data_IF_636049972109
#
_entry.id   IF_636049972109
#
_cell.length_a   1.000
_cell.length_b   1.000
_cell.length_c   1.000
_cell.angle_alpha   90.00
_cell.angle_beta   90.00
_cell.angle_gamma   90.00
#
_symmetry.space_group_name_H-M   'P 1'
#
loop_
_entity.id
_entity.type
_entity.pdbx_description
1 polymer ?
#
# COMPACT_ATOMS: atom_id res chain seq x y z
N UNK A 1 -0.92 21.92 -17.10
CA UNK A 1 0.04 21.08 -16.68
C UNK A 1 -0.89 19.52 -16.51
N UNK A 2 0.43 18.54 -17.21
CA UNK A 2 0.06 17.23 -17.43
C UNK A 2 0.63 16.46 -16.12
N UNK A 3 -0.58 16.22 -15.37
CA UNK A 3 -0.37 15.10 -14.47
C UNK A 3 0.00 13.86 -15.13
N UNK A 4 1.60 14.22 -14.66
CA UNK A 4 2.32 12.36 -15.39
C UNK A 4 2.83 11.94 -14.33
N UNK A 5 1.53 10.33 -14.56
CA UNK A 5 1.47 9.20 -13.97
C UNK A 5 3.27 8.42 -13.96
N UNK A 6 3.54 7.64 -12.89
CA UNK A 6 4.35 6.11 -12.79
C UNK A 6 3.59 5.30 -12.38
N UNK A 7 4.44 4.06 -12.44
CA UNK A 7 3.89 2.66 -12.00
C UNK A 7 5.09 2.00 -11.85
N UNK A 8 5.49 1.79 -10.75
CA UNK A 8 6.52 1.24 -10.17
C UNK A 8 5.61 -0.56 -10.05
N UNK A 9 6.73 -1.85 -9.91
CA UNK A 9 6.97 -2.92 -9.13
C UNK A 9 8.12 -2.63 -8.02
N UNK A 10 7.66 -2.66 -6.77
CA UNK A 10 8.69 -2.91 -5.87
C UNK A 10 8.70 -4.35 -5.03
N UNK A 11 9.53 -4.64 -5.02
CA UNK A 11 10.09 -6.19 -4.27
C UNK A 11 11.04 -5.84 -3.13
N UNK A 12 10.74 -6.18 -1.73
CA UNK A 12 11.60 -6.34 -0.32
C UNK A 12 11.44 -7.70 0.36
N UNK A 13 12.06 -7.97 1.66
CA UNK A 13 11.80 -8.80 2.58
C UNK A 13 10.17 -8.99 2.73
N UNK A 14 9.50 -10.04 2.72
CA UNK A 14 8.49 -9.94 3.70
C UNK A 14 8.52 -9.64 4.92
N UNK A 15 8.88 -8.70 5.31
CA UNK A 15 8.97 -8.37 6.58
C UNK A 15 8.09 -7.33 7.47
N UNK A 16 7.81 -7.62 8.38
CA UNK A 16 7.14 -6.83 9.32
C UNK A 16 7.93 -5.08 9.54
N UNK A 17 6.96 -4.11 9.30
CA UNK A 17 7.34 -2.93 9.26
C UNK A 17 8.10 -2.49 7.40
N UNK A 18 8.72 -3.50 6.90
CA UNK A 18 9.02 -3.04 5.46
C UNK A 18 7.58 -2.21 4.46
N UNK A 19 6.31 -2.09 4.65
CA UNK A 19 5.39 -1.74 4.17
C UNK A 19 5.80 -0.28 4.86
N UNK A 20 5.73 0.14 5.62
CA UNK A 20 6.19 1.23 6.31
C UNK A 20 7.51 1.69 5.66
N UNK A 21 8.44 1.28 5.97
CA UNK A 21 9.76 1.45 5.55
C UNK A 21 9.32 1.97 3.58
N UNK A 22 8.92 1.51 3.03
CA UNK A 22 8.46 2.11 1.61
C UNK A 22 7.19 3.28 1.55
N UNK A 23 6.62 3.03 2.10
CA UNK A 23 6.33 4.46 2.27
C UNK A 23 6.76 5.87 2.77
N UNK A 24 7.66 5.25 3.81
CA UNK A 24 8.24 6.76 4.30
C UNK A 24 9.49 7.14 3.33
N UNK A 25 9.81 6.10 2.32
CA UNK A 25 11.01 6.53 1.20
C UNK A 25 10.24 7.05 0.02
N UNK A 26 9.05 6.72 -0.32
CA UNK A 26 8.46 7.25 -1.15
C UNK A 26 7.82 8.96 -1.08
N UNK A 27 7.41 8.96 0.65
CA UNK A 27 7.14 10.43 1.22
C UNK A 27 8.35 11.32 1.12
N UNK A 28 9.64 10.59 1.23
CA UNK A 28 10.93 11.55 1.37
C UNK A 28 11.87 11.48 0.06
N UNK A 29 10.62 11.17 -1.23
CA UNK A 29 11.56 11.09 -2.73
C UNK A 29 12.56 12.37 -2.65
N UNK A 30 13.55 12.41 -2.95
CA UNK A 30 14.40 14.13 -3.45
C UNK A 30 13.49 14.20 -4.96
N UNK A 31 13.58 15.84 -4.64
CA UNK A 31 13.72 15.75 -6.16
C UNK A 31 14.22 16.18 -7.14
N UNK A 32 14.12 15.47 -8.06
CA UNK A 32 14.75 14.86 -9.25
C UNK A 32 14.95 16.07 -10.68
N UNK A 33 15.19 17.41 -10.28
CA UNK A 33 15.69 18.30 -11.07
C UNK A 33 14.24 19.16 -11.15
N UNK A 34 13.14 19.36 -10.51
CA UNK A 34 11.80 20.37 -10.64
C UNK A 34 11.60 20.94 -8.95
N UNK A 35 11.30 21.85 -8.75
CA UNK A 35 10.72 22.04 -7.35
C UNK A 35 10.07 20.85 -6.87
N UNK A 36 10.12 20.68 -5.28
CA UNK A 36 9.79 19.74 -4.52
C UNK A 36 8.83 19.89 -4.46
N UNK A 37 7.98 19.10 -5.31
CA UNK A 37 6.49 18.83 -5.87
C UNK A 37 6.55 17.28 -5.38
N UNK A 38 5.53 17.80 -4.28
CA UNK A 38 4.51 16.49 -3.32
C UNK A 38 4.02 15.56 -4.37
N UNK A 39 4.84 14.45 -4.30
CA UNK A 39 4.16 13.18 -5.18
C UNK A 39 3.16 12.67 -3.90
N UNK A 40 1.93 12.28 -4.69
CA UNK A 40 0.79 11.27 -4.28
C UNK A 40 1.01 10.32 -4.96
N UNK A 41 0.87 9.43 -4.19
CA UNK A 41 0.50 7.90 -4.60
C UNK A 41 -0.91 8.02 -4.85
N UNK A 42 -1.40 7.13 -6.21
CA UNK A 42 -2.46 7.10 -6.78
C UNK A 42 -3.22 5.70 -6.64
N UNK A 43 -2.19 4.66 -6.63
CA UNK A 43 -2.94 3.20 -6.30
C UNK A 43 -1.36 2.64 -5.65
N UNK A 44 -1.99 1.75 -5.03
CA UNK A 44 -1.26 1.02 -4.37
C UNK A 44 -2.10 -0.51 -3.94
N UNK A 45 -1.55 -1.80 -4.59
CA UNK A 45 -1.78 -3.37 -4.15
C UNK A 45 -1.01 -3.90 -3.46
N UNK A 46 -1.11 -4.71 -3.00
CA UNK A 46 -0.58 -5.50 -1.93
C UNK A 46 -1.08 -6.82 -1.46
N UNK A 47 -0.77 -7.88 -1.51
CA UNK A 47 -1.06 -9.38 -1.08
C UNK A 47 -0.12 -10.05 -0.33
N UNK A 48 -0.44 -10.40 0.77
CA UNK A 48 0.77 -11.64 1.24
C UNK A 48 0.44 -12.88 0.18
N UNK A 49 1.71 -13.09 -0.42
CA UNK A 49 1.73 -14.11 -1.18
C UNK A 49 3.04 -15.35 -1.35
N UNK A 50 3.76 -14.55 -0.68
CA UNK A 50 5.52 -15.36 -0.38
C UNK A 50 5.71 -14.71 0.88
N UNK A 51 6.26 -15.84 1.63
CA UNK A 51 6.78 -15.89 2.64
C UNK A 51 8.33 -14.84 3.27
N UNK A 52 8.71 -14.62 1.61
CA UNK A 52 10.06 -14.50 2.02
C UNK A 52 10.72 -12.68 0.64
N UNK A 53 9.53 -12.82 -0.07
CA UNK A 53 9.17 -11.93 -0.59
C UNK A 53 8.04 -11.18 -0.78
N UNK A 54 7.73 -9.77 -0.89
CA UNK A 54 6.32 -8.71 -0.85
C UNK A 54 6.89 -8.35 -2.56
N UNK A 55 6.18 -7.92 -2.94
CA UNK A 55 5.56 -7.74 -3.92
C UNK A 55 4.23 -6.49 -4.20
N UNK A 56 4.77 -5.08 -4.38
CA UNK A 56 3.73 -4.09 -4.48
C UNK A 56 3.60 -3.50 -5.14
N UNK A 57 2.67 -3.15 -5.71
CA UNK A 57 1.88 -2.32 -6.92
C UNK A 57 1.73 -1.01 -6.62
N UNK A 58 2.75 0.01 -7.00
CA UNK A 58 2.54 1.18 -6.59
C UNK A 58 2.42 2.64 -7.84
N UNK A 59 1.28 2.81 -7.62
CA UNK A 59 1.40 4.28 -8.53
C UNK A 59 1.77 6.03 -8.22
N UNK A 60 2.57 6.41 -8.94
CA UNK A 60 2.64 7.70 -8.36
C UNK A 60 2.73 9.00 -8.99
N UNK A 61 2.43 10.14 -8.49
CA UNK A 61 2.60 10.97 -9.42
C UNK A 61 3.75 11.58 -9.11
N UNK A 62 4.11 12.23 -10.79
CA UNK A 62 5.46 12.81 -11.13
C UNK A 62 5.41 14.04 -11.63
N UNK A 63 6.45 15.02 -11.55
CA UNK A 63 6.43 16.42 -11.35
C UNK A 63 7.13 16.33 -12.91
N UNK A 64 7.81 15.42 -13.06
CA UNK A 64 8.39 15.52 -14.45
C UNK A 64 8.52 14.57 -15.58
N UNK A 65 8.53 14.49 -16.86
CA UNK A 65 8.84 12.81 -17.59
C UNK A 65 9.61 12.36 -17.72
N UNK A 66 9.83 11.12 -17.38
CA UNK A 66 11.02 10.20 -17.25
C UNK A 66 11.61 10.16 -15.46
N UNK A 67 10.66 10.59 -14.92
CA UNK A 67 10.88 10.64 -13.40
C UNK A 67 11.27 8.95 -12.85
N UNK A 68 10.50 8.02 -13.67
CA UNK A 68 10.05 7.16 -13.09
C UNK A 68 11.51 6.01 -12.85
N UNK A 69 12.45 6.14 -13.68
CA UNK A 69 13.94 5.47 -14.06
C UNK A 69 14.56 5.85 -12.45
N UNK A 70 14.48 7.54 -12.07
CA UNK A 70 14.96 7.88 -10.95
C UNK A 70 14.16 7.45 -10.00
N UNK A 71 13.26 7.10 -9.77
CA UNK A 71 12.27 6.56 -8.37
C UNK A 71 12.98 5.61 -8.21
N UNK A 72 12.82 4.52 -9.17
CA UNK A 72 12.41 3.05 -9.21
C UNK A 72 14.34 3.29 -8.56
N UNK A 73 15.40 3.62 -9.52
CA UNK A 73 16.74 3.67 -9.21
C UNK A 73 16.99 4.08 -7.58
N UNK A 74 16.51 4.72 -7.24
CA UNK A 74 15.76 5.51 -5.76
C UNK A 74 15.97 4.37 -4.64
N UNK A 75 14.63 4.08 -4.80
CA UNK A 75 14.23 2.51 -3.70
C UNK A 75 15.04 1.52 -3.72
N UNK A 76 15.79 0.83 -5.56
CA UNK A 76 16.35 0.13 -5.52
C UNK A 76 17.67 0.07 -4.67
N UNK A 77 18.43 1.60 -4.40
CA UNK A 77 19.43 1.81 -3.62
C UNK A 77 19.34 1.65 -1.69
N UNK A 78 17.97 1.54 -1.63
CA UNK A 78 17.48 1.44 -0.24
C UNK A 78 16.43 0.13 0.07
N UNK A 79 17.18 -0.52 -0.91
CA UNK A 79 17.11 -2.42 -0.49
C UNK A 79 15.22 -2.51 -1.25
N UNK A 80 15.07 -1.72 -1.88
CA UNK A 80 13.65 -1.91 -2.46
C UNK A 80 13.95 -2.39 -3.83
N UNK A 81 13.73 -3.74 -4.19
CA UNK A 81 14.63 -4.34 -5.67
C UNK A 81 12.90 -3.42 -6.80
N UNK A 82 13.01 -2.47 -7.40
CA UNK A 82 12.16 -1.61 -7.89
C UNK A 82 11.93 -1.95 -9.14
N UNK A 83 11.19 -1.81 -10.19
CA UNK A 83 11.32 -1.92 -11.67
C UNK A 83 10.37 -1.08 -11.92
N UNK A 84 10.48 -0.08 -12.89
CA UNK A 84 9.57 0.95 -13.44
C UNK A 84 8.90 0.02 -14.62
N UNK A 85 7.51 0.14 -14.45
CA UNK A 85 6.68 -1.06 -15.10
C UNK A 85 5.99 0.28 -16.28
N UNK A 86 5.92 1.77 -15.98
CA UNK A 86 5.23 2.67 -16.61
C UNK A 86 4.85 2.85 -18.15
N UNK A 87 5.44 1.62 -18.69
CA UNK A 87 5.42 1.95 -20.37
C UNK A 87 4.91 0.16 -20.22
N UNK A 88 4.86 -0.94 -18.92
CA UNK A 88 4.74 -1.99 -19.84
C UNK A 88 2.71 -2.13 -19.93
N UNK A 89 2.24 -2.74 -20.80
CA UNK A 89 1.04 -2.65 -20.99
C UNK A 89 0.24 -3.64 -20.13
N UNK A 90 1.00 -5.16 -20.09
CA UNK A 90 0.97 -6.17 -19.24
C UNK A 90 0.81 -5.89 -17.61
N UNK A 91 1.31 -4.69 -16.90
CA UNK A 91 1.05 -4.55 -15.92
C UNK A 91 0.18 -3.59 -16.04
N UNK A 92 0.16 -2.65 -16.77
CA UNK A 92 -1.66 -1.97 -16.32
C UNK A 92 -2.59 -1.56 -16.55
N UNK A 93 -2.63 -2.98 -17.57
CA UNK A 93 -3.98 -3.72 -18.22
C UNK A 93 -4.56 -5.10 -17.52
N UNK A 94 -3.47 -5.50 -16.86
CA UNK A 94 -3.66 -7.02 -15.96
C UNK A 94 -3.14 -7.17 -14.98
N UNK A 95 -2.04 -6.80 -14.43
CA UNK A 95 -1.75 -7.71 -13.75
C UNK A 95 -1.78 -6.97 -12.20
N UNK A 96 -1.75 -5.25 -12.86
CA UNK A 96 -2.36 -4.21 -11.34
C UNK A 96 -3.81 -4.69 -11.22
N UNK A 97 -4.82 -5.80 -11.50
CA UNK A 97 -5.94 -6.28 -11.40
C UNK A 97 -5.83 -7.71 -10.57
N UNK A 98 -4.50 -7.99 -10.75
CA UNK A 98 -4.57 -9.81 -10.15
C UNK A 98 -3.94 -9.75 -9.33
N UNK A 99 -3.24 -8.40 -8.50
CA UNK A 99 -2.46 -8.33 -7.08
C UNK A 99 -3.95 -8.54 -6.16
N UNK A 100 -3.63 -9.61 -5.55
CA UNK A 100 -4.97 -10.11 -4.71
C UNK A 100 -5.05 -11.56 -4.47
N UNK A 101 -6.36 -12.31 -3.77
CA UNK A 101 -7.08 -13.64 -3.77
C UNK A 101 -6.74 -13.39 -2.60
N UNK A 102 -6.52 -15.66 -2.48
CA UNK A 102 -6.68 -16.43 -1.01
C UNK A 102 -4.97 -16.01 -0.87
N UNK A 103 -4.63 -16.14 0.28
CA UNK A 103 -3.57 -16.27 0.75
C UNK A 103 -3.32 -17.16 2.05
N UNK A 104 -2.71 -18.62 1.70
CA UNK A 104 -2.63 -18.94 3.23
C UNK A 104 -1.71 -18.78 4.40
N UNK A 105 -0.91 -17.61 3.76
CA UNK A 105 -0.27 -16.93 4.50
C UNK A 105 -0.74 -15.71 5.61
N UNK A 106 -2.04 -15.62 5.13
CA UNK A 106 -3.10 -14.51 5.83
C UNK A 106 -3.67 -14.94 6.95
N UNK A 107 -3.01 -15.51 8.31
CA UNK A 107 -3.55 -16.02 9.50
C UNK A 107 -4.02 -15.09 10.17
N UNK A 108 -5.19 -15.15 11.17
CA UNK A 108 -5.49 -14.22 11.76
C UNK A 108 -6.20 -12.58 11.32
N UNK A 109 -6.66 -13.01 10.02
CA UNK A 109 -6.46 -11.79 9.45
C UNK A 109 -8.09 -11.03 9.81
N UNK A 110 -7.74 -9.79 9.91
CA UNK A 110 -9.16 -9.11 10.15
C UNK A 110 -9.01 -8.13 8.60
N UNK A 111 -10.32 -8.07 8.08
CA UNK A 111 -10.55 -7.05 6.84
C UNK A 111 -11.09 -6.32 7.34
N UNK A 112 -10.75 -5.18 6.41
CA UNK A 112 -11.55 -3.73 7.44
C UNK A 112 -11.81 -2.74 5.69
N UNK A 113 -12.87 -1.95 5.58
CA UNK A 113 -12.71 -0.78 4.94
C UNK A 113 -12.53 -0.10 5.45
N UNK A 114 -11.67 1.01 5.06
CA UNK A 114 -11.23 2.33 5.07
C UNK A 114 -11.67 3.60 4.73
N UNK A 115 -12.19 4.79 4.51
CA UNK A 115 -12.04 6.18 4.00
C UNK A 115 -10.53 6.57 4.49
N UNK A 116 -10.01 7.36 3.96
CA UNK A 116 -8.76 7.65 4.22
C UNK A 116 -8.95 9.15 3.81
N UNK A 117 -8.74 9.92 4.42
CA UNK A 117 -8.67 11.46 3.69
C UNK A 117 -7.49 11.59 3.35
N UNK A 118 -7.64 12.17 1.85
CA UNK A 118 -6.60 12.62 0.87
C UNK A 118 -6.38 13.64 0.72
N UNK A 119 -5.08 13.45 2.04
CA UNK A 119 -3.92 14.67 2.21
C UNK A 119 -2.32 13.82 2.77
N UNK A 120 -1.61 14.62 2.70
CA UNK A 120 -0.34 14.04 3.16
C UNK A 120 -0.21 13.62 4.07
N UNK A 121 0.68 12.38 4.34
CA UNK A 121 0.70 11.88 5.69
C UNK A 121 -0.28 10.89 6.45
N UNK A 122 -1.60 10.69 5.70
CA UNK A 122 -2.83 9.91 6.48
C UNK A 122 -2.60 8.35 6.23
N UNK A 123 -1.35 7.69 5.09
CA UNK A 123 -1.44 6.41 5.33
C UNK A 123 0.24 6.23 6.27
N UNK A 124 1.04 7.08 6.37
CA UNK A 124 1.97 7.35 7.17
C UNK A 124 1.19 7.39 9.13
N UNK A 125 0.49 8.16 8.86
CA UNK A 125 -0.26 8.19 10.75
C UNK A 125 -0.62 6.47 10.79
N UNK A 126 -1.36 5.99 9.44
CA UNK A 126 -2.19 4.69 10.05
C UNK A 126 -0.99 3.71 10.12
N UNK A 127 -0.11 3.70 9.37
CA UNK A 127 0.99 2.95 9.83
C UNK A 127 1.71 3.12 11.10
N UNK A 128 2.11 4.68 11.36
CA UNK A 128 3.21 4.47 12.77
C UNK A 128 1.95 4.46 14.09
N UNK A 129 0.48 4.07 13.57
CA UNK A 129 -0.48 4.03 14.96
C UNK A 129 -0.45 2.30 15.05
N UNK A 130 0.62 1.27 13.80
CA UNK A 130 0.50 0.30 13.80
C UNK A 130 1.08 -0.70 15.15
N UNK A 131 0.72 -1.57 15.65
CA UNK A 131 2.16 -2.12 16.65
C UNK A 131 3.11 -3.11 15.84
N UNK A 132 4.12 -3.13 16.63
CA UNK A 132 5.11 -4.09 15.62
C UNK A 132 5.02 -5.41 15.11
N UNK A 133 4.37 -5.72 16.11
CA UNK A 133 3.66 -7.33 16.24
C UNK A 133 2.39 -7.65 15.06
N UNK A 134 1.65 -6.46 14.51
CA UNK A 134 0.50 -6.61 13.18
C UNK A 134 1.54 -6.61 11.87
N UNK A 135 0.96 -7.44 10.97
CA UNK A 135 1.72 -7.27 9.68
C UNK A 135 0.37 -6.87 8.92
N UNK A 136 0.44 -6.23 8.02
CA UNK A 136 -0.21 -6.12 6.66
C UNK A 136 -0.38 -7.13 5.81
N UNK A 137 -1.65 -7.94 5.89
CA UNK A 137 -1.52 -9.07 4.51
C UNK A 137 -2.20 -8.36 3.40
N UNK A 138 -3.06 -7.50 3.37
CA UNK A 138 -3.62 -7.19 2.33
C UNK A 138 -3.76 -5.21 2.15
N UNK A 139 -3.80 -4.76 0.72
CA UNK A 139 -3.80 -3.33 1.12
C UNK A 139 -3.88 -3.45 -0.22
N UNK A 140 -5.54 -2.17 -0.33
CA UNK A 140 -5.62 -1.96 -1.78
C UNK A 140 -6.19 -0.54 -1.37
N UNK A 141 -5.36 0.31 -2.72
CA UNK A 141 -5.76 1.37 -2.20
C UNK A 141 -5.85 2.33 -3.73
N UNK A 142 -7.24 3.02 -3.90
CA UNK A 142 -6.72 3.54 -5.33
C UNK A 142 -7.30 5.14 -5.19
N UNK A 143 -6.94 6.19 -5.74
CA UNK A 143 -7.25 7.43 -5.82
C UNK A 143 -8.40 7.89 -6.86
N UNK A 144 -9.38 8.14 -6.26
CA UNK A 144 -10.54 7.94 -7.79
C UNK A 144 -11.15 9.54 -7.89
N UNK A 145 -10.13 10.61 -7.67
CA UNK A 145 -10.03 11.73 -7.43
C UNK A 145 -11.04 12.88 -6.70
N UNK A 146 -11.58 12.24 -5.69
CA UNK A 146 -12.14 12.62 -4.82
C UNK A 146 -11.27 13.11 -3.54
N UNK A 147 -11.74 14.11 -2.43
CA UNK A 147 -11.13 14.00 -1.41
C UNK A 147 -10.98 12.80 0.21
N UNK A 148 -11.70 11.93 -0.63
CA UNK A 148 -11.47 10.61 0.34
C UNK A 148 -10.99 8.99 -0.68
N UNK A 149 -9.87 8.73 -0.25
CA UNK A 149 -9.58 7.44 -0.54
C UNK A 149 -10.46 6.37 -0.04
N UNK A 150 -10.93 5.28 -0.62
CA UNK A 150 -11.53 4.02 -0.32
C UNK A 150 -10.42 2.53 -0.06
N UNK A 151 -9.98 2.72 0.80
CA UNK A 151 -9.33 1.21 0.70
C UNK A 151 -9.40 0.07 1.27
N UNK A 152 -9.12 -0.85 1.17
CA UNK A 152 -9.38 -2.26 1.83
C UNK A 152 -8.39 -2.99 2.84
N UNK A 153 -8.09 -3.19 3.60
CA UNK A 153 -6.82 -3.60 4.34
C UNK A 153 -7.05 -4.96 4.96
N UNK A 154 -6.46 -5.79 4.88
CA UNK A 154 -5.94 -6.90 6.19
C UNK A 154 -5.02 -7.04 6.51
N UNK A 155 -5.21 -6.94 7.86
CA UNK A 155 -4.38 -6.94 8.90
C UNK A 155 -4.43 -8.44 9.53
N UNK A 156 -2.81 -8.72 10.05
CA UNK A 156 -2.70 -9.81 11.16
C UNK A 156 -2.72 -9.47 12.38
N UNK A 157 -3.63 -10.08 13.08
CA UNK A 157 -3.84 -9.48 14.20
C UNK A 157 -3.85 -10.47 15.36
N UNK A 158 -2.92 -10.77 16.12
CA UNK A 158 -2.90 -12.22 17.43
C UNK A 158 -4.45 -11.49 18.06
N UNK A 159 -4.94 -13.08 18.07
CA UNK A 159 -6.10 -13.03 18.97
C UNK A 159 -6.13 -12.27 20.81
N UNK A 160 -4.93 -12.00 20.97
CA UNK A 160 -4.74 -11.76 22.03
C UNK A 160 -4.61 -10.16 22.03
N UNK A 161 -4.84 -9.69 20.90
CA UNK A 161 -4.40 -7.96 20.69
C UNK A 161 -5.78 -7.58 20.27
N UNK A 162 -7.04 -7.87 20.70
CA UNK A 162 -8.46 -7.34 20.34
C UNK A 162 -8.58 -5.87 20.76
N UNK A 163 -8.11 -5.54 22.07
CA UNK A 163 -8.34 -4.76 22.71
C UNK A 163 -7.32 -3.63 22.12
N UNK A 164 -5.93 -3.66 22.27
CA UNK A 164 -4.91 -2.74 21.61
C UNK A 164 -5.67 -2.37 20.16
N UNK A 165 -6.11 -3.36 19.09
CA UNK A 165 -6.67 -3.11 18.42
C UNK A 165 -8.01 -1.85 18.12
N UNK A 166 -8.71 -2.53 19.38
CA UNK A 166 -9.97 -1.38 19.36
C UNK A 166 -9.49 0.09 19.59
N UNK A 167 -8.57 -0.14 20.79
CA UNK A 167 -7.77 1.34 20.85
C UNK A 167 -7.31 1.90 19.23
N UNK A 168 -6.43 1.31 18.48
CA UNK A 168 -5.43 1.58 17.39
C UNK A 168 -6.45 2.60 16.36
N UNK A 169 -7.67 1.56 16.21
CA UNK A 169 -9.00 1.72 15.36
C UNK A 169 -9.59 3.13 15.76
N UNK A 170 -9.66 3.78 17.58
CA UNK A 170 -10.61 4.66 17.91
C UNK A 170 -9.05 6.27 17.48
N UNK A 171 -7.86 5.27 17.98
CA UNK A 171 -6.85 6.88 17.99
C UNK A 171 -6.48 7.50 16.58
N UNK A 172 -6.91 6.05 15.49
CA UNK A 172 -6.68 6.81 13.76
C UNK A 172 -7.72 7.52 13.87
N UNK A 173 -8.95 7.43 14.03
CA UNK A 173 -10.16 8.05 13.78
C UNK A 173 -10.60 8.19 12.33
N UNK A 174 -10.24 7.17 11.62
CA UNK A 174 -10.83 7.29 10.06
C UNK A 174 -11.95 6.30 10.31
N UNK A 175 -12.98 6.80 9.31
CA UNK A 175 -14.11 5.76 9.27
C UNK A 175 -13.95 4.86 8.35
N UNK A 176 -14.65 3.63 8.95
CA UNK A 176 -14.36 2.13 8.30
C UNK A 176 -15.42 1.14 8.94
N UNK A 177 -15.70 0.06 8.41
CA UNK A 177 -16.40 -0.63 7.86
C UNK A 177 -15.39 -2.05 8.10
N UNK A 178 -16.05 -2.95 9.65
CA UNK A 178 -14.98 -4.09 9.43
C UNK A 178 -16.23 -5.48 8.76
N UNK A 179 -15.11 -6.36 7.60
CA UNK A 179 -15.79 -7.17 6.79
C UNK A 179 -14.97 -8.55 6.83
N UNK A 180 -15.01 -8.56 7.56
CA UNK A 180 -13.68 -10.14 8.53
C UNK A 180 -15.02 -10.99 8.32
N UNK A 181 -15.87 -10.54 8.68
CA UNK A 181 -17.64 -12.02 8.54
C UNK A 181 -17.97 -11.63 6.93
N UNK A 182 -17.78 -10.74 6.41
CA UNK A 182 -18.47 -10.65 4.65
C UNK A 182 -18.08 -12.10 3.69
N UNK A 183 -19.61 -12.66 3.59
CA UNK A 183 -19.51 -13.53 2.42
C UNK A 183 -18.63 -13.67 1.11
N UNK A 184 -18.35 -12.27 0.79
CA UNK A 184 -17.34 -11.96 -0.54
C UNK A 184 -16.20 -12.57 0.23
N UNK A 185 -15.89 -11.56 1.52
CA UNK A 185 -14.28 -11.71 1.87
C UNK A 185 -13.90 -13.53 2.06
N UNK A 186 -14.78 -14.61 1.97
CA UNK A 186 -14.70 -15.34 2.43
C UNK A 186 -14.98 -16.36 1.23
N UNK A 187 -15.57 -16.10 0.44
CA UNK A 187 -15.38 -16.67 -0.97
C UNK A 187 -14.26 -16.72 -1.54
N UNK A 188 -13.69 -15.25 -1.81
CA UNK A 188 -12.73 -14.94 -2.94
C UNK A 188 -11.47 -14.30 -2.27
N UNK A 189 -11.32 -14.21 -0.65
CA UNK A 189 -9.85 -13.82 -0.21
C UNK A 189 -9.22 -14.44 1.07
N UNK A 190 -10.28 -15.31 1.39
CA UNK A 190 -9.82 -16.33 3.22
C UNK A 190 -9.92 -17.09 2.35
N UNK A 191 -8.39 -17.92 2.94
CA UNK A 191 -7.95 -19.35 2.43
C UNK A 191 -8.67 -20.42 3.27
#
# INVERSE_FOLDING_TARGET
>A
SGDWSSDVCSSDLEERGSFRRLCELISDLPSFGGSKAQRNVTEFNYRISDAQRAHVFVGLTTAVRGESDKIAAYLSRHKFETIDITHDDLAKEHIRHMVGGRSTLAQDERLLRFIFPERPGALLKFLSLMRPTWNISLFHYRNQGADYGRTLVGLQVPKGDKRAFDEFLSTLGYPYVEETDNPIYRAFLQA
#
